data_IF_912965136125
#
_entry.id   IF_912965136125
#
_cell.length_a   1.000
_cell.length_b   1.000
_cell.length_c   1.000
_cell.angle_alpha   90.00
_cell.angle_beta   90.00
_cell.angle_gamma   90.00
#
_symmetry.space_group_name_H-M   'P 1'
#
loop_
_entity.id
_entity.type
_entity.pdbx_description
1 polymer ?
#
# COMPACT_ATOMS: atom_id res chain seq x y z
N UNK A 1 -1.30 -35.40 66.47
CA UNK A 1 -1.46 -35.00 64.95
C UNK A 1 -2.79 -35.62 64.64
N UNK A 2 -4.35 -34.89 64.50
CA UNK A 2 -5.22 -35.25 63.79
C UNK A 2 -5.73 -33.95 63.26
N UNK A 3 -5.69 -34.00 61.12
CA UNK A 3 -6.10 -32.95 60.69
C UNK A 3 -7.74 -32.84 60.65
N UNK A 4 -8.10 -31.22 60.66
CA UNK A 4 -9.51 -31.10 60.08
C UNK A 4 -9.98 -31.62 59.21
N UNK A 5 -11.13 -31.61 59.03
CA UNK A 5 -12.03 -32.01 58.14
C UNK A 5 -12.26 -31.06 56.82
N UNK A 6 -11.85 -31.49 55.67
CA UNK A 6 -12.12 -30.53 54.41
C UNK A 6 -13.77 -29.86 54.20
N UNK A 7 -13.81 -29.33 54.22
CA UNK A 7 -15.61 -28.68 54.14
C UNK A 7 -15.90 -28.75 52.55
N UNK A 8 -16.88 -29.41 52.27
CA UNK A 8 -17.95 -29.74 51.04
C UNK A 8 -18.08 -28.72 50.28
N UNK A 9 -17.98 -26.97 51.19
CA UNK A 9 -18.40 -25.65 50.22
C UNK A 9 -17.43 -25.40 49.52
N UNK A 10 -15.65 -25.67 49.60
CA UNK A 10 -15.02 -25.02 49.51
C UNK A 10 -14.77 -25.43 48.03
N UNK A 11 -14.96 -27.14 47.99
CA UNK A 11 -14.60 -27.68 46.78
C UNK A 11 -15.58 -27.26 45.41
N UNK A 12 -16.98 -26.81 45.84
CA UNK A 12 -17.66 -26.37 45.00
C UNK A 12 -17.14 -24.85 44.37
N UNK A 13 -17.05 -24.12 45.24
CA UNK A 13 -16.93 -22.91 44.69
C UNK A 13 -15.24 -22.92 44.03
N UNK A 14 -14.65 -24.23 43.83
CA UNK A 14 -13.33 -23.66 43.25
C UNK A 14 -13.46 -24.29 41.68
N UNK A 15 -14.45 -25.25 42.09
CA UNK A 15 -15.09 -25.56 40.70
C UNK A 15 -16.14 -24.85 39.79
N UNK A 16 -16.75 -24.27 40.05
CA UNK A 16 -17.41 -23.02 39.74
C UNK A 16 -16.48 -21.62 38.77
N UNK A 17 -15.39 -21.45 39.99
CA UNK A 17 -14.21 -20.47 39.04
C UNK A 17 -13.41 -21.05 37.96
N UNK A 18 -13.02 -22.19 38.13
CA UNK A 18 -12.09 -22.87 36.71
C UNK A 18 -12.99 -23.09 35.26
N UNK A 19 -14.24 -23.62 35.36
CA UNK A 19 -15.31 -22.95 34.18
C UNK A 19 -15.81 -21.41 33.87
N UNK A 20 -16.18 -20.65 34.68
CA UNK A 20 -15.64 -19.73 34.08
C UNK A 20 -14.52 -18.97 33.28
N UNK A 21 -13.49 -19.20 34.00
CA UNK A 21 -12.36 -19.06 33.36
C UNK A 21 -12.16 -19.59 32.33
N UNK A 22 -12.22 -20.62 31.71
CA UNK A 22 -12.47 -21.42 30.67
C UNK A 22 -13.14 -21.18 29.95
N UNK A 23 -14.04 -20.50 29.68
CA UNK A 23 -14.79 -19.64 29.32
C UNK A 23 -14.82 -18.76 28.56
N UNK A 24 -14.13 -17.72 29.23
CA UNK A 24 -13.60 -16.36 29.40
C UNK A 24 -12.31 -16.73 28.21
N UNK A 25 -11.82 -18.05 28.15
CA UNK A 25 -10.31 -17.85 27.27
C UNK A 25 -10.34 -18.44 26.03
N UNK A 26 -11.91 -18.88 26.11
CA UNK A 26 -12.13 -20.05 24.32
C UNK A 26 -12.44 -18.23 23.73
N UNK A 27 -13.60 -17.31 24.59
CA UNK A 27 -14.28 -16.48 23.69
C UNK A 27 -13.38 -15.24 23.20
N UNK A 28 -11.92 -15.34 23.55
CA UNK A 28 -10.74 -13.80 23.69
C UNK A 28 -9.95 -14.85 22.35
N UNK A 29 -10.11 -15.78 22.35
CA UNK A 29 -9.48 -16.89 21.10
C UNK A 29 -10.18 -17.35 20.01
N UNK A 30 -11.75 -17.52 19.79
CA UNK A 30 -12.22 -16.78 18.71
C UNK A 30 -12.45 -15.44 18.05
N UNK A 31 -12.47 -14.55 19.11
CA UNK A 31 -12.61 -13.14 18.75
C UNK A 31 -11.33 -12.36 18.01
N UNK A 32 -9.97 -13.52 18.41
CA UNK A 32 -8.86 -13.48 17.85
C UNK A 32 -9.17 -14.25 16.13
N UNK A 33 -9.57 -15.05 15.83
CA UNK A 33 -9.54 -15.17 14.64
C UNK A 33 -10.77 -15.02 13.49
N UNK A 34 -11.36 -14.17 13.88
CA UNK A 34 -11.89 -13.41 13.12
C UNK A 34 -10.86 -11.66 12.26
N UNK A 35 -9.92 -12.39 12.05
CA UNK A 35 -9.55 -11.38 10.55
C UNK A 35 -10.34 -11.63 9.12
N UNK A 36 -11.05 -11.40 9.87
CA UNK A 36 -11.50 -11.00 7.99
C UNK A 36 -11.15 -11.16 7.25
N UNK A 37 -11.25 -12.10 6.16
CA UNK A 37 -10.12 -12.36 5.12
C UNK A 37 -10.07 -11.30 4.46
N UNK A 38 -9.08 -10.03 4.06
CA UNK A 38 -9.18 -8.68 3.09
C UNK A 38 -10.01 -8.92 2.27
N UNK A 39 -10.97 -8.08 1.91
CA UNK A 39 -11.49 -7.62 0.57
C UNK A 39 -10.96 -7.73 -0.30
N UNK A 40 -11.26 -8.30 -1.51
CA UNK A 40 -10.67 -8.64 -2.44
C UNK A 40 -9.98 -7.28 -3.30
N UNK A 41 -11.17 -5.98 -2.73
CA UNK A 41 -10.62 -4.63 -3.17
C UNK A 41 -9.87 -4.38 -2.80
N UNK A 42 -9.90 -4.70 -1.35
CA UNK A 42 -8.74 -4.09 -0.15
C UNK A 42 -7.14 -4.65 -0.69
N UNK A 43 -7.50 -5.82 -0.69
CA UNK A 43 -6.02 -6.32 -1.18
C UNK A 43 -5.77 -5.72 -2.79
N UNK A 44 -6.36 -5.58 -3.80
CA UNK A 44 -6.33 -4.89 -4.77
C UNK A 44 -5.49 -3.42 -5.08
N UNK A 45 -6.33 -2.97 -3.93
CA UNK A 45 -6.00 -1.33 -3.39
C UNK A 45 -4.17 -1.37 -3.19
N UNK A 46 -4.25 -2.11 -2.18
CA UNK A 46 -3.13 -2.23 -1.20
C UNK A 46 -1.74 -2.50 -2.49
N UNK A 47 -1.99 -4.05 -3.31
CA UNK A 47 -1.29 -4.08 -4.35
C UNK A 47 -0.90 -3.25 -5.58
N UNK A 48 -2.17 -2.16 -5.98
CA UNK A 48 -1.20 -1.25 -6.99
C UNK A 48 -0.72 0.11 -5.91
N UNK A 49 -0.98 0.17 -5.25
CA UNK A 49 -0.29 1.46 -4.02
C UNK A 49 1.03 0.86 -3.51
N UNK A 50 1.59 -0.51 -3.27
CA UNK A 50 2.88 -0.46 -3.13
C UNK A 50 3.90 -0.08 -3.65
N UNK A 51 4.84 0.46 -2.89
CA UNK A 51 5.76 1.33 -4.20
C UNK A 51 6.94 0.85 -3.54
N UNK A 52 7.21 -0.64 -2.62
CA UNK A 52 8.36 -0.76 -2.03
C UNK A 52 9.44 -0.92 -3.11
N UNK A 53 9.59 -1.30 -3.75
CA UNK A 53 10.09 -1.69 -4.96
C UNK A 53 10.11 -0.68 -5.95
N UNK A 54 10.99 -1.05 -7.22
CA UNK A 54 10.75 0.03 -8.38
C UNK A 54 9.58 0.26 -9.43
N UNK A 55 8.48 0.47 -9.61
CA UNK A 55 7.62 0.40 -9.94
C UNK A 55 7.26 1.83 -11.13
N UNK A 56 6.91 1.02 -12.10
CA UNK A 56 6.33 1.84 -13.57
C UNK A 56 4.92 2.06 -13.17
N UNK A 57 4.90 3.70 -13.55
CA UNK A 57 3.59 4.62 -13.55
C UNK A 57 3.91 5.34 -15.31
N UNK A 58 2.29 4.88 -15.20
CA UNK A 58 1.72 6.09 -16.70
C UNK A 58 0.81 6.25 -16.17
N UNK A 59 0.74 7.66 -16.80
CA UNK A 59 0.07 8.95 -16.31
C UNK A 59 -0.51 10.05 -16.99
N UNK A 60 -0.76 11.35 -17.08
CA UNK A 60 -0.31 12.40 -17.15
C UNK A 60 -0.21 13.43 -16.31
N UNK A 61 0.25 14.36 -16.74
CA UNK A 61 0.79 15.51 -15.66
C UNK A 61 -0.44 16.66 -15.22
N UNK A 62 -0.71 16.11 -13.73
CA UNK A 62 -2.46 16.84 -13.47
C UNK A 62 -1.77 18.26 -13.13
N UNK A 63 -1.07 18.18 -12.26
CA UNK A 63 -0.08 19.65 -12.13
C UNK A 63 1.19 19.68 -10.95
N UNK A 64 2.27 20.57 -10.93
CA UNK A 64 3.36 21.00 -10.08
C UNK A 64 2.64 21.49 -9.13
N UNK A 65 3.09 20.91 -7.69
CA UNK A 65 2.64 21.78 -6.19
C UNK A 65 4.16 22.14 -6.23
N UNK A 66 4.72 23.70 -6.38
CA UNK A 66 5.97 23.59 -6.02
C UNK A 66 6.57 24.19 -4.38
N UNK A 67 5.21 24.18 -3.66
CA UNK A 67 5.62 24.26 -2.20
C UNK A 67 5.99 23.42 -1.76
N UNK A 68 5.86 22.26 -1.91
CA UNK A 68 6.00 20.53 -1.81
C UNK A 68 7.02 19.84 -2.71
N UNK A 69 7.43 20.45 -3.70
CA UNK A 69 8.46 19.86 -4.67
C UNK A 69 7.79 18.54 -5.13
N UNK A 70 6.47 18.18 -5.73
CA UNK A 70 5.36 17.38 -5.65
C UNK A 70 5.02 17.48 -7.29
N UNK A 71 5.21 16.20 -7.87
CA UNK A 71 4.28 16.43 -9.18
C UNK A 71 3.44 15.53 -9.00
N UNK A 72 2.25 15.92 -9.50
CA UNK A 72 0.49 15.16 -9.23
C UNK A 72 0.55 14.80 -11.05
N UNK A 73 0.42 13.48 -10.59
CA UNK A 73 -0.14 12.34 -11.99
C UNK A 73 -2.00 12.22 -12.11
N UNK A 74 -2.54 12.54 -13.23
CA UNK A 74 -3.85 11.39 -13.22
C UNK A 74 -3.05 10.18 -13.45
N UNK A 75 -3.24 9.36 -12.50
CA UNK A 75 -2.59 7.89 -12.44
C UNK A 75 -3.00 6.72 -13.66
N UNK A 76 -2.99 5.84 -14.49
CA UNK A 76 -3.99 5.66 -15.35
C UNK A 76 -3.02 4.06 -15.28
N UNK A 77 -1.59 3.75 -15.75
CA UNK A 77 -1.33 1.93 -15.36
C UNK A 77 0.03 2.26 -15.08
N UNK A 78 -0.19 0.78 -14.47
CA UNK A 78 1.23 -0.03 -13.10
C UNK A 78 1.88 -0.84 -13.74
N UNK A 79 3.25 -0.86 -13.38
CA UNK A 79 3.85 -1.80 -14.33
C UNK A 79 5.10 -2.24 -13.30
N UNK A 80 5.06 -3.81 -12.97
CA UNK A 80 5.70 -4.80 -11.78
C UNK A 80 7.19 -5.27 -12.63
N UNK A 81 6.36 -5.13 -14.13
CA UNK A 81 7.41 -5.72 -14.79
C UNK A 81 9.12 -5.60 -15.02
N UNK A 82 9.81 -5.88 -13.74
CA UNK A 82 11.35 -4.83 -13.40
C UNK A 82 12.15 -5.82 -14.37
N UNK A 83 13.69 -5.35 -14.87
CA UNK A 83 13.75 -4.03 -14.35
C UNK A 83 13.34 -3.17 -15.97
N UNK A 84 12.62 -3.47 -16.92
CA UNK A 84 12.83 -3.22 -18.33
C UNK A 84 11.42 -2.52 -18.42
N UNK A 85 10.53 -2.71 -17.88
CA UNK A 85 9.00 -2.07 -17.81
C UNK A 85 8.12 -2.64 -18.97
N UNK A 86 9.38 -2.72 -19.98
CA UNK A 86 8.38 -2.86 -21.65
C UNK A 86 7.23 -3.74 -21.45
N UNK A 87 6.47 -3.97 -20.71
CA UNK A 87 5.59 -5.15 -20.40
C UNK A 87 4.73 -5.01 -19.15
N UNK A 88 3.78 -5.67 -18.63
CA UNK A 88 2.82 -5.66 -17.70
C UNK A 88 1.99 -4.74 -16.79
N UNK A 89 2.04 -3.68 -18.03
CA UNK A 89 1.08 -2.43 -17.64
C UNK A 89 -0.48 -2.77 -17.54
N UNK A 90 -1.28 -2.61 -15.93
CA UNK A 90 -2.19 -2.98 -15.82
C UNK A 90 -2.92 -1.60 -15.43
N UNK A 91 -4.42 -1.60 -16.37
CA UNK A 91 -4.84 -0.33 -15.82
C UNK A 91 -5.74 -0.12 -14.19
N UNK A 92 -4.97 1.10 -13.98
CA UNK A 92 -5.79 1.25 -12.55
C UNK A 92 -6.73 2.07 -12.70
N UNK A 93 -8.27 1.52 -12.32
CA UNK A 93 -9.38 1.66 -12.21
C UNK A 93 -9.84 3.06 -11.39
N UNK A 94 -10.42 3.70 -12.04
CA UNK A 94 -11.00 4.84 -11.28
C UNK A 94 -10.06 6.25 -11.69
N UNK A 95 -10.75 7.43 -11.14
CA UNK A 95 -9.50 9.00 -11.46
C UNK A 95 -8.48 9.10 -10.68
N UNK A 96 -7.59 7.87 -10.36
CA UNK A 96 -6.48 7.96 -9.34
C UNK A 96 -5.74 9.27 -9.59
N UNK A 97 -5.33 9.72 -8.32
CA UNK A 97 -4.40 10.54 -8.22
C UNK A 97 -3.12 10.09 -8.10
N UNK A 98 -1.85 10.47 -8.11
CA UNK A 98 -0.47 10.13 -7.94
C UNK A 98 0.30 11.15 -7.53
N UNK A 99 0.96 11.30 -6.67
CA UNK A 99 1.90 12.16 -5.72
C UNK A 99 3.55 11.43 -6.08
N UNK A 100 4.14 12.18 -6.51
CA UNK A 100 5.32 12.11 -6.51
C UNK A 100 6.36 13.01 -6.30
N UNK A 101 7.40 12.45 -5.84
CA UNK A 101 8.53 14.10 -5.65
C UNK A 101 9.87 13.58 -6.37
N UNK A 102 10.66 14.71 -6.62
CA UNK A 102 12.02 14.54 -7.15
C UNK A 102 12.67 13.71 -6.43
N UNK A 103 14.02 12.74 -6.69
CA UNK A 103 14.81 11.88 -5.94
C UNK A 103 15.93 13.12 -5.74
N UNK A 104 16.66 14.57 -6.30
CA UNK A 104 17.26 15.80 -6.31
C UNK A 104 16.64 17.06 -7.03
N UNK A 105 17.16 18.04 -6.09
CA UNK A 105 16.97 19.45 -6.55
C UNK A 105 16.96 19.13 -8.52
N UNK A 106 18.18 19.10 -8.99
CA UNK A 106 18.32 18.53 -10.24
C UNK A 106 17.05 18.35 -11.60
N UNK A 107 16.76 16.91 -10.81
CA UNK A 107 15.68 16.81 -11.21
C UNK A 107 14.41 17.44 -11.11
N UNK A 108 14.29 18.13 -9.94
CA UNK A 108 13.29 19.14 -9.37
C UNK A 108 13.36 20.36 -11.05
N UNK A 109 14.68 20.91 -10.65
CA UNK A 109 14.58 21.98 -11.84
C UNK A 109 13.92 21.40 -13.67
N UNK A 110 14.16 19.66 -13.82
CA UNK A 110 13.82 19.47 -14.94
C UNK A 110 12.04 19.42 -15.05
N UNK A 111 11.48 19.09 -13.70
CA UNK A 111 10.23 18.78 -13.58
C UNK A 111 9.58 20.07 -13.82
N UNK A 112 9.81 20.74 -13.64
CA UNK A 112 9.34 22.65 -13.58
C UNK A 112 8.91 23.02 -14.79
N UNK A 113 9.02 22.49 -16.17
CA UNK A 113 9.05 22.43 -17.62
C UNK A 113 8.08 21.74 -17.73
N UNK A 114 7.34 20.86 -17.41
CA UNK A 114 6.93 19.94 -17.74
C UNK A 114 5.29 20.57 -17.95
N UNK A 115 4.69 20.57 -19.29
CA UNK A 115 2.93 21.23 -19.52
C UNK A 115 2.19 19.91 -18.78
N UNK A 116 1.00 20.35 -18.51
CA UNK A 116 0.00 20.44 -18.17
C UNK A 116 -0.15 18.90 -19.01
N UNK A 117 -1.19 18.14 -18.85
CA UNK A 117 -1.66 16.98 -19.74
C UNK A 117 -0.80 16.19 -20.53
N UNK A 118 0.39 16.36 -20.61
CA UNK A 118 1.80 15.59 -20.76
C UNK A 118 1.47 14.24 -20.42
N UNK A 119 2.01 13.27 -21.65
CA UNK A 119 1.83 11.74 -20.97
C UNK A 119 3.31 11.66 -20.66
N UNK A 120 3.63 10.81 -19.16
CA UNK A 120 4.46 10.77 -19.06
C UNK A 120 4.17 8.61 -18.47
N UNK A 121 5.60 8.18 -18.97
CA UNK A 121 5.78 6.79 -18.18
C UNK A 121 7.16 7.27 -16.88
N UNK A 122 7.13 6.85 -15.77
CA UNK A 122 8.00 6.97 -14.75
C UNK A 122 8.02 5.43 -13.99
N UNK A 123 9.36 5.47 -13.48
CA UNK A 123 9.69 4.60 -12.56
C UNK A 123 9.97 5.53 -11.15
N UNK A 124 9.15 4.98 -10.28
CA UNK A 124 9.34 5.14 -8.97
C UNK A 124 9.58 4.42 -7.91
N UNK A 125 9.70 4.51 -6.80
CA UNK A 125 9.97 3.98 -5.36
C UNK A 125 9.70 4.69 -4.19
N UNK A 126 9.40 4.36 -3.33
CA UNK A 126 8.78 4.19 -1.64
C UNK A 126 10.45 4.75 -1.26
N UNK A 127 10.84 5.61 -0.28
CA UNK A 127 11.90 5.73 0.72
C UNK A 127 11.96 4.53 1.30
N UNK A 128 10.82 4.50 2.12
CA UNK A 128 10.66 3.94 3.65
C UNK A 128 10.01 4.48 4.40
N UNK A 129 9.64 6.11 3.99
CA UNK A 129 9.49 7.19 5.21
C UNK A 129 8.22 7.54 4.75
N UNK A 130 7.45 7.03 3.33
CA UNK A 130 6.17 7.33 2.32
C UNK A 130 6.10 8.07 1.40
N UNK A 131 7.21 8.55 0.44
CA UNK A 131 7.76 9.22 -0.32
C UNK A 131 8.37 7.97 -1.25
N UNK A 132 7.41 8.60 -2.26
CA UNK A 132 7.57 8.01 -3.89
C UNK A 132 8.63 8.75 -4.48
N UNK A 133 9.88 8.54 -4.85
CA UNK A 133 10.92 9.28 -5.37
C UNK A 133 10.98 8.65 -6.91
N UNK A 134 11.16 9.63 -7.89
CA UNK A 134 10.96 9.48 -9.08
C UNK A 134 12.71 9.52 -9.54
N UNK A 135 12.88 8.02 -9.96
CA UNK A 135 14.22 6.78 -10.44
C UNK A 135 14.25 7.75 -12.05
N UNK A 136 13.43 7.36 -12.83
CA UNK A 136 13.28 8.26 -13.82
C UNK A 136 11.91 8.57 -14.57
N UNK A 137 12.26 9.31 -15.48
CA UNK A 137 10.91 9.87 -16.46
C UNK A 137 11.46 9.64 -17.93
N UNK A 138 10.37 9.33 -18.65
CA UNK A 138 9.84 9.94 -20.02
C UNK A 138 9.44 10.20 -20.86
N UNK A 139 8.91 11.30 -21.63
CA UNK A 139 7.67 12.04 -22.48
C UNK A 139 7.17 11.18 -23.32
N UNK A 140 6.21 10.23 -23.16
CA UNK A 140 5.62 9.27 -23.89
C UNK A 140 4.69 10.80 -24.74
N UNK A 141 4.42 11.28 -25.52
CA UNK A 141 3.85 11.62 -26.23
C UNK A 141 4.45 11.85 -27.83
N UNK A 142 5.49 11.09 -28.18
CA UNK A 142 6.30 10.69 -29.34
C UNK A 142 5.71 9.26 -29.69
N UNK A 143 4.47 9.26 -29.98
CA UNK A 143 3.70 7.88 -30.47
C UNK A 143 3.82 6.84 -30.24
N UNK A 144 3.66 5.72 -30.82
CA UNK A 144 3.43 4.38 -30.70
C UNK A 144 5.00 4.15 -31.29
N UNK A 145 5.43 3.28 -30.19
CA UNK A 145 6.74 2.79 -30.41
C UNK A 145 6.90 1.74 -31.90
N UNK A 146 6.23 1.05 -31.95
CA UNK A 146 5.97 0.21 -33.37
C UNK A 146 5.45 0.74 -34.04
N UNK A 147 6.13 0.63 -35.59
CA UNK A 147 5.19 0.85 -37.23
C UNK A 147 3.99 0.00 -37.04
N UNK A 148 2.90 0.64 -37.98
CA UNK A 148 1.29 0.22 -37.82
C UNK A 148 2.21 -1.10 -38.93
#
# INVERSE_FOLDING_TARGET
>A
MQTPPISRFSIFLHLSFVICLGLGLTAVIAHAQLETEPHPMDTFIKGITNFSEPTGVRGTVRYIEKDRETLWLNWKERSDARPLFETGWNFVPGDATLAVQPRDSEQWEKLLNLSNDLPLELIIQDDGKGHRHILSYEDISGGPKVPL
#
